data_IF_121644926100
#
_entry.id   IF_121644926100
#
_cell.length_a   1.000
_cell.length_b   1.000
_cell.length_c   1.000
_cell.angle_alpha   90.00
_cell.angle_beta   90.00
_cell.angle_gamma   90.00
#
_symmetry.space_group_name_H-M   'P 1'
#
loop_
_entity.id
_entity.type
_entity.pdbx_description
1 polymer ?
#
# COMPACT_ATOMS: atom_id res chain seq x y z
N UNK A 1 -10.07 5.02 8.56
CA UNK A 1 -8.31 4.74 9.67
C UNK A 1 -7.43 4.89 9.18
N UNK A 2 -6.18 5.58 8.84
CA UNK A 2 -5.45 5.58 8.34
C UNK A 2 -3.89 4.79 8.56
N UNK A 3 -3.75 3.76 8.21
CA UNK A 3 -2.78 2.54 8.58
C UNK A 3 -1.55 2.79 8.39
N UNK A 4 -1.31 4.43 7.59
CA UNK A 4 0.38 4.74 6.86
C UNK A 4 0.86 5.33 7.74
N UNK A 5 2.03 4.23 8.43
CA UNK A 5 3.26 4.66 9.12
C UNK A 5 3.71 3.43 9.74
N UNK A 6 4.05 2.22 9.11
CA UNK A 6 5.17 1.66 9.92
C UNK A 6 6.28 1.85 8.69
N UNK A 7 7.24 1.63 8.84
CA UNK A 7 8.81 1.29 8.21
C UNK A 7 8.78 -0.38 8.28
N UNK A 8 8.02 -0.94 7.98
CA UNK A 8 7.46 -2.04 7.97
C UNK A 8 8.43 -2.85 7.87
N UNK A 9 9.27 -3.45 8.69
CA UNK A 9 10.07 -4.94 7.89
C UNK A 9 9.40 -5.67 7.13
N UNK A 10 10.08 -5.72 5.98
CA UNK A 10 9.48 -6.58 4.62
C UNK A 10 9.03 -8.10 5.61
N UNK A 11 9.53 -8.56 6.07
CA UNK A 11 9.52 -9.91 6.62
C UNK A 11 7.90 -9.48 7.42
N UNK A 12 7.97 -8.48 8.50
CA UNK A 12 6.27 -8.30 9.05
C UNK A 12 5.56 -7.94 7.87
N UNK A 13 5.71 -6.91 7.09
CA UNK A 13 4.89 -7.19 5.87
C UNK A 13 4.30 -8.67 5.06
N UNK A 14 5.12 -9.13 5.05
CA UNK A 14 5.50 -11.16 4.49
C UNK A 14 4.27 -11.74 5.71
N UNK A 15 4.52 -11.70 6.83
CA UNK A 15 4.12 -11.89 7.56
C UNK A 15 2.19 -11.55 7.89
N UNK A 16 2.02 -10.76 7.54
CA UNK A 16 0.94 -9.67 7.55
C UNK A 16 0.04 -10.76 6.66
N UNK A 17 0.68 -10.22 5.41
CA UNK A 17 -0.19 -10.43 3.90
C UNK A 17 -0.15 -12.19 3.91
N UNK A 18 0.29 -12.78 4.18
CA UNK A 18 0.50 -14.59 4.41
C UNK A 18 -0.34 -14.97 5.09
N UNK A 19 -0.84 -14.28 6.26
CA UNK A 19 -1.48 -14.70 7.72
C UNK A 19 -1.00 -15.67 8.61
N UNK A 20 0.66 -15.57 8.57
CA UNK A 20 1.22 -16.60 9.00
C UNK A 20 1.26 -17.85 8.55
N UNK A 21 1.15 -18.28 7.12
CA UNK A 21 1.24 -19.06 6.26
C UNK A 21 2.74 -19.28 6.81
N UNK A 22 2.91 -20.93 5.89
CA UNK A 22 4.03 -21.80 6.45
C UNK A 22 5.05 -21.35 5.14
N UNK A 23 6.47 -21.28 5.27
CA UNK A 23 7.00 -21.05 4.32
C UNK A 23 6.73 -22.10 2.98
N UNK A 24 6.56 -23.21 3.48
CA UNK A 24 6.35 -24.46 2.02
C UNK A 24 4.97 -24.25 1.43
N UNK A 25 3.99 -23.65 2.29
CA UNK A 25 2.87 -23.12 1.95
C UNK A 25 2.89 -21.95 0.79
N UNK A 26 3.58 -21.05 1.30
CA UNK A 26 4.07 -19.29 0.65
C UNK A 26 4.67 -19.75 -0.48
N UNK A 27 5.74 -21.11 -0.59
CA UNK A 27 6.30 -22.07 -1.87
C UNK A 27 5.22 -22.15 -2.84
N UNK A 28 5.07 -22.89 -2.06
CA UNK A 28 3.80 -23.57 -2.79
C UNK A 28 2.76 -22.28 -3.88
N UNK A 29 2.42 -21.32 -3.01
CA UNK A 29 1.54 -21.18 -4.21
C UNK A 29 2.07 -19.49 -4.98
N UNK A 30 3.79 -18.88 -4.82
CA UNK A 30 4.01 -18.11 -5.14
C UNK A 30 5.11 -18.50 -6.33
N UNK A 31 5.19 -20.18 -6.23
CA UNK A 31 6.36 -20.68 -7.29
C UNK A 31 7.91 -20.25 -6.68
N UNK A 32 8.33 -19.39 -5.62
CA UNK A 32 9.37 -19.05 -5.07
C UNK A 32 10.11 -20.01 -4.49
N UNK A 33 11.20 -20.91 -4.94
CA UNK A 33 11.72 -21.76 -4.07
C UNK A 33 11.74 -21.65 -2.28
N UNK A 34 11.42 -22.75 -1.66
CA UNK A 34 11.52 -23.08 -0.33
C UNK A 34 12.39 -22.10 0.39
N UNK A 35 13.71 -23.11 0.06
CA UNK A 35 14.76 -22.66 0.47
C UNK A 35 15.51 -21.31 0.25
N UNK A 36 14.99 -20.57 -1.05
CA UNK A 36 14.82 -19.01 -1.40
C UNK A 36 14.17 -18.35 -0.13
N UNK A 37 13.22 -18.61 0.13
CA UNK A 37 11.82 -17.99 1.38
C UNK A 37 12.45 -18.22 3.04
N UNK A 38 13.31 -19.45 3.31
CA UNK A 38 13.38 -19.86 4.23
C UNK A 38 15.32 -18.51 4.36
N UNK A 39 15.51 -18.43 3.41
CA UNK A 39 16.95 -17.25 3.42
C UNK A 39 16.46 -16.39 3.90
N UNK A 40 15.57 -15.70 2.93
CA UNK A 40 14.57 -14.41 3.03
C UNK A 40 14.40 -14.00 4.74
N UNK A 41 13.25 -15.03 5.03
CA UNK A 41 12.96 -14.83 6.78
C UNK A 41 14.08 -14.79 7.76
N UNK A 42 15.11 -15.14 7.30
CA UNK A 42 16.55 -15.29 7.93
C UNK A 42 17.17 -13.85 8.02
N UNK A 43 17.22 -13.68 6.75
CA UNK A 43 18.26 -12.37 6.21
C UNK A 43 17.37 -10.99 6.59
N UNK A 44 15.85 -10.99 6.83
CA UNK A 44 15.34 -10.34 6.60
C UNK A 44 14.70 -9.34 5.67
N UNK A 45 15.05 -9.63 4.57
CA UNK A 45 15.53 -8.86 3.47
C UNK A 45 14.28 -10.02 1.97
N UNK A 46 13.56 -9.07 1.52
CA UNK A 46 12.94 -9.70 0.30
C UNK A 46 13.44 -8.74 -0.95
N UNK A 47 13.43 -9.78 -2.13
CA UNK A 47 13.77 -8.95 -3.15
C UNK A 47 12.79 -8.33 -3.78
N UNK A 48 12.71 -7.58 -4.79
CA UNK A 48 11.70 -6.34 -5.23
C UNK A 48 10.75 -7.32 -6.02
N UNK A 49 11.24 -8.16 -6.82
CA UNK A 49 10.32 -9.10 -8.08
C UNK A 49 9.60 -10.56 -6.95
N UNK A 50 10.19 -10.61 -5.88
CA UNK A 50 9.96 -11.54 -4.66
C UNK A 50 8.77 -10.78 -3.99
N UNK A 51 8.28 -9.38 -3.60
CA UNK A 51 7.60 -8.85 -3.03
C UNK A 51 5.93 -9.13 -4.39
N UNK A 52 6.80 -8.34 -5.73
CA UNK A 52 5.71 -8.83 -6.68
C UNK A 52 4.71 -9.69 -6.57
N UNK A 53 5.68 -11.02 -6.67
CA UNK A 53 5.18 -11.82 -6.83
C UNK A 53 4.31 -12.76 -6.08
N UNK A 54 4.43 -12.29 -4.64
CA UNK A 54 3.99 -12.75 -3.15
C UNK A 54 2.81 -11.79 -3.17
N UNK A 55 2.62 -10.22 -3.77
CA UNK A 55 1.54 -9.59 -3.53
C UNK A 55 0.59 -10.33 -4.44
N UNK A 56 0.74 -10.18 -5.79
CA UNK A 56 -0.13 -11.24 -6.96
C UNK A 56 -0.84 -12.26 -6.22
N UNK A 57 0.11 -13.46 -5.87
CA UNK A 57 -0.14 -14.37 -5.34
C UNK A 57 -1.40 -14.53 -4.15
N UNK A 58 -1.00 -13.35 -3.08
CA UNK A 58 -1.87 -12.95 -2.74
C UNK A 58 -3.16 -11.89 -2.48
N UNK A 59 -3.23 -11.83 -3.32
CA UNK A 59 -4.29 -10.49 -4.47
C UNK A 59 -4.23 -9.47 -3.99
N UNK A 60 -3.06 -8.91 -3.62
CA UNK A 60 -2.86 -7.62 -3.15
C UNK A 60 -2.25 -7.10 -4.15
N UNK A 61 -2.20 -5.46 -4.45
CA UNK A 61 -1.80 -4.43 -5.55
C UNK A 61 -0.40 -4.35 -5.72
N UNK A 62 0.38 -4.71 -6.56
CA UNK A 62 1.79 -4.76 -6.21
C UNK A 62 2.59 -3.33 -5.86
N UNK A 63 2.00 -2.16 -6.13
CA UNK A 63 2.17 -1.28 -5.80
C UNK A 63 2.30 -0.80 -4.82
N UNK A 64 1.34 -1.30 -4.32
CA UNK A 64 0.87 -0.79 -2.34
C UNK A 64 1.68 -1.85 -1.65
N UNK A 65 2.02 -2.81 -1.91
CA UNK A 65 3.28 -3.35 -1.71
C UNK A 65 4.33 -2.73 -1.60
N UNK A 66 4.66 -2.74 -2.59
CA UNK A 66 6.42 -1.54 -2.66
C UNK A 66 6.32 -0.60 -1.86
N UNK A 67 4.96 0.11 -1.82
CA UNK A 67 5.29 1.45 -0.45
C UNK A 67 5.01 0.82 1.04
N UNK A 68 4.72 -0.56 0.97
CA UNK A 68 4.54 -1.00 2.49
C UNK A 68 5.32 -0.98 2.87
N UNK A 69 6.92 -1.91 1.78
CA UNK A 69 7.69 -2.67 2.31
C UNK A 69 8.90 -1.79 2.30
N UNK A 70 8.84 -0.56 1.66
CA UNK A 70 9.90 0.87 1.59
C UNK A 70 10.62 0.90 0.54
N UNK A 71 10.11 0.31 -1.01
CA UNK A 71 10.97 -0.39 -1.84
C UNK A 71 10.84 1.29 -2.76
N UNK A 72 9.31 1.44 -2.60
CA UNK A 72 9.02 3.05 -3.18
C UNK A 72 8.03 4.24 -2.09
N UNK A 73 8.20 4.90 -2.72
CA UNK A 73 7.07 6.70 -1.64
C UNK A 73 5.92 6.13 -2.34
N UNK A 74 5.47 6.90 -1.84
CA UNK A 74 4.01 7.10 -0.99
C UNK A 74 3.94 8.01 -2.75
N UNK A 75 4.41 9.11 -2.63
CA UNK A 75 4.86 10.00 -3.65
C UNK A 75 5.22 9.48 -5.47
N UNK A 76 6.29 8.23 -5.42
CA UNK A 76 6.66 7.86 -6.37
C UNK A 76 5.22 6.74 -6.83
N UNK A 77 4.74 5.53 -5.71
CA UNK A 77 3.65 5.31 -6.03
C UNK A 77 2.41 5.98 -7.11
N UNK A 78 2.18 6.89 -6.02
CA UNK A 78 1.16 8.22 -6.97
C UNK A 78 1.61 8.27 -8.12
N UNK A 79 2.63 8.36 -8.68
CA UNK A 79 3.05 8.62 -10.39
C UNK A 79 3.04 9.57 -11.56
N UNK A 80 1.92 10.89 -10.80
CA UNK A 80 0.89 11.53 -10.95
C UNK A 80 1.11 12.66 -10.54
N UNK A 81 1.48 13.86 -11.03
CA UNK A 81 1.29 15.07 -10.67
C UNK A 81 -0.21 15.14 -10.20
N UNK A 82 -0.45 16.18 -9.10
CA UNK A 82 -1.92 16.00 -9.44
C UNK A 82 -2.79 16.65 -10.46
N UNK A 83 -2.58 17.29 -10.95
CA UNK A 83 -2.85 17.80 -12.37
C UNK A 83 -3.35 16.51 -13.84
N UNK A 84 -2.35 15.51 -13.79
CA UNK A 84 -2.20 15.06 -14.34
C UNK A 84 -3.46 13.46 -14.11
N UNK A 85 -3.89 13.44 -12.78
CA UNK A 85 -4.77 12.85 -12.24
C UNK A 85 -6.28 13.03 -12.35
N UNK A 86 -6.03 14.53 -12.39
CA UNK A 86 -7.63 15.55 -12.89
C UNK A 86 -7.91 15.13 -13.86
N UNK A 87 -6.70 14.90 -14.93
CA UNK A 87 -6.99 14.71 -16.82
C UNK A 87 -7.26 13.09 -17.06
N UNK A 88 -7.22 12.23 -16.08
CA UNK A 88 -7.16 10.78 -15.83
C UNK A 88 -9.10 10.28 -15.49
N UNK A 89 -9.37 11.23 -14.98
CA UNK A 89 -10.87 11.02 -14.14
C UNK A 89 -11.78 11.92 -14.93
N UNK A 90 -13.46 10.89 -15.08
CA UNK A 90 -14.30 11.69 -15.52
C UNK A 90 -14.69 12.89 -14.84
N UNK A 91 -15.68 13.82 -15.64
CA UNK A 91 -16.02 15.33 -15.54
C UNK A 91 -17.21 14.58 -14.28
N UNK A 92 -17.38 13.76 -13.88
CA UNK A 92 -18.91 13.70 -12.89
C UNK A 92 -17.80 13.15 -11.18
N UNK A 93 -16.57 12.50 -11.63
CA UNK A 93 -15.99 12.12 -10.19
C UNK A 93 -15.24 13.17 -9.95
N UNK A 94 -15.15 14.20 -10.58
CA UNK A 94 -14.26 15.37 -10.33
C UNK A 94 -15.48 16.60 -9.50
N UNK A 95 -16.54 16.90 -10.21
CA UNK A 95 -17.62 17.28 -9.71
C UNK A 95 -17.93 16.84 -8.24
N UNK A 96 -17.83 14.96 -8.00
CA UNK A 96 -18.72 14.69 -6.89
C UNK A 96 -17.21 15.17 -5.86
N UNK A 97 -16.04 14.87 -6.35
CA UNK A 97 -14.91 15.40 -5.26
C UNK A 97 -15.32 16.73 -4.60
N UNK A 98 -15.29 17.64 -6.11
CA UNK A 98 -15.45 19.09 -5.73
C UNK A 98 -16.74 19.17 -3.97
N UNK A 99 -17.85 18.91 -4.86
CA UNK A 99 -19.04 18.37 -3.86
C UNK A 99 -18.74 18.22 -1.95
N UNK A 100 -17.74 17.11 -2.22
CA UNK A 100 -17.30 16.32 -1.37
C UNK A 100 -16.62 17.58 -0.57
N UNK A 101 -15.44 18.04 -1.20
CA UNK A 101 -14.70 18.78 -0.16
C UNK A 101 -15.47 20.14 0.27
N UNK A 102 -16.15 20.83 -0.47
CA UNK A 102 -16.84 21.95 -0.03
C UNK A 102 -17.45 21.97 0.89
N UNK A 103 -18.23 20.85 1.20
CA UNK A 103 -19.30 20.07 2.35
C UNK A 103 -18.14 20.05 3.63
N UNK A 104 -17.58 19.43 3.22
CA UNK A 104 -16.52 19.40 4.47
C UNK A 104 -15.61 20.63 4.75
N UNK A 105 -15.72 21.76 4.34
CA UNK A 105 -15.00 22.53 4.71
C UNK A 105 -16.00 23.22 5.34
N UNK A 106 -17.38 23.26 4.82
CA UNK A 106 -18.70 24.01 6.08
C UNK A 106 -19.01 23.26 7.43
N UNK A 107 -18.68 22.19 7.22
CA UNK A 107 -18.57 21.32 8.81
C UNK A 107 -17.66 21.98 9.79
N UNK A 108 -16.66 22.54 9.47
CA UNK A 108 -15.71 23.42 10.05
C UNK A 108 -16.12 24.51 10.74
N UNK A 109 -17.33 24.15 11.78
CA UNK A 109 -17.35 25.63 12.77
C UNK A 109 -16.14 25.52 13.50
N UNK A 110 -15.38 26.96 13.79
CA UNK A 110 -14.58 27.16 14.42
C UNK A 110 -14.73 27.35 15.70
N UNK A 111 -14.54 26.87 16.81
CA UNK A 111 -14.60 26.54 17.90
C UNK A 111 -14.75 27.56 18.82
N UNK A 112 -15.95 28.43 18.94
CA UNK A 112 -15.59 29.28 19.24
C UNK A 112 -14.97 29.93 20.94
N UNK A 113 -14.06 30.45 20.91
CA UNK A 113 -13.51 30.62 21.71
C UNK A 113 -13.70 32.29 22.07
N UNK A 114 -15.01 32.18 22.98
CA UNK A 114 -15.43 33.24 23.67
C UNK A 114 -14.11 33.04 25.23
N UNK A 115 -13.87 34.42 25.33
CA UNK A 115 -13.25 35.24 26.04
C UNK A 115 -13.00 34.34 27.99
#
# INVERSE_FOLDING_TARGET
MNIYLTSGNQIQWLREITHDDSINKISQLTGIPYATLYKRFKSNELATDEIITIAHSYGINPVEALVQTGVISEEEATGVRGDDALRLCNIESIAREIIRRDNKKSEYTPSNRRD
#
